data_IF_116088777952
#
_entry.id   IF_116088777952
#
_cell.length_a   1.000
_cell.length_b   1.000
_cell.length_c   1.000
_cell.angle_alpha   90.00
_cell.angle_beta   90.00
_cell.angle_gamma   90.00
#
_symmetry.space_group_name_H-M   'P 1'
#
loop_
_entity.id
_entity.type
_entity.pdbx_description
1 polymer ?
#
# COMPACT_ATOMS: atom_id res chain seq x y z
N UNK A 1 -3.94 19.73 -26.07
CA UNK A 1 -3.88 18.27 -25.76
C UNK A 1 -4.43 18.26 -24.29
N UNK A 2 -5.64 18.20 -23.14
CA UNK A 2 -5.73 18.18 -22.16
C UNK A 2 -4.57 16.81 -21.51
N UNK A 3 -3.56 16.60 -20.71
CA UNK A 3 -3.15 15.62 -20.38
C UNK A 3 -3.95 14.62 -20.21
N UNK A 4 -3.64 13.41 -19.94
CA UNK A 4 -4.28 11.89 -19.80
C UNK A 4 -4.59 11.80 -18.37
N UNK A 5 -3.72 12.64 -17.52
CA UNK A 5 -3.61 13.21 -16.27
C UNK A 5 -5.31 14.10 -15.55
N UNK A 6 -5.71 14.32 -16.52
CA UNK A 6 -6.86 15.58 -16.11
C UNK A 6 -8.06 14.51 -16.64
N UNK A 7 -7.71 14.07 -17.34
CA UNK A 7 -9.00 12.97 -18.37
C UNK A 7 -9.07 12.02 -16.96
N UNK A 8 -8.02 11.36 -16.33
CA UNK A 8 -7.81 10.04 -15.64
C UNK A 8 -8.45 10.88 -14.34
N UNK A 9 -8.72 12.24 -13.58
CA UNK A 9 -8.48 12.82 -12.51
C UNK A 9 -10.65 12.64 -12.66
N UNK A 10 -10.91 13.26 -13.94
CA UNK A 10 -12.34 13.67 -13.60
C UNK A 10 -12.92 12.35 -13.83
N UNK A 11 -12.65 11.11 -15.15
CA UNK A 11 -13.16 9.69 -14.70
C UNK A 11 -12.99 9.55 -13.25
N UNK A 12 -12.27 9.05 -12.42
CA UNK A 12 -12.22 8.95 -10.90
C UNK A 12 -12.93 9.56 -9.73
N UNK A 13 -13.10 10.56 -10.04
CA UNK A 13 -14.07 11.46 -8.93
C UNK A 13 -15.51 11.19 -9.55
N UNK A 14 -15.54 10.51 -11.33
CA UNK A 14 -16.93 10.25 -11.28
C UNK A 14 -17.46 8.86 -10.98
N UNK A 15 -16.20 7.89 -10.72
CA UNK A 15 -16.34 6.09 -10.34
C UNK A 15 -15.99 6.34 -8.59
N UNK A 16 -15.86 7.01 -7.79
CA UNK A 16 -15.64 7.68 -6.35
C UNK A 16 -17.17 7.38 -5.88
N UNK A 17 -17.94 8.23 -7.23
CA UNK A 17 -19.28 8.78 -6.09
C UNK A 17 -20.40 7.48 -6.40
N UNK A 18 -20.85 7.05 -7.26
CA UNK A 18 -21.29 5.69 -6.83
C UNK A 18 -20.64 4.70 -6.29
N UNK A 19 -19.21 4.54 -6.13
CA UNK A 19 -18.88 3.67 -5.05
C UNK A 19 -18.93 4.08 -3.71
N UNK A 20 -19.21 4.94 -3.04
CA UNK A 20 -19.68 5.82 -2.15
C UNK A 20 -21.23 5.23 -1.70
N UNK A 21 -22.07 5.14 -2.94
CA UNK A 21 -23.24 5.15 -2.39
C UNK A 21 -22.94 3.31 -2.65
N UNK A 22 -22.71 2.34 -3.16
CA UNK A 22 -22.48 0.98 -3.06
C UNK A 22 -22.07 0.79 -1.97
N UNK A 23 -20.85 1.30 -0.94
CA UNK A 23 -20.44 1.06 0.30
C UNK A 23 -21.40 1.55 1.13
N UNK A 24 -22.07 3.00 0.89
CA UNK A 24 -23.24 2.99 2.09
C UNK A 24 -23.96 2.42 1.94
N UNK A 25 -25.10 2.42 1.16
CA UNK A 25 -26.00 1.02 1.08
C UNK A 25 -25.97 -0.12 1.45
N UNK A 26 -24.73 -0.71 0.97
CA UNK A 26 -24.33 -2.33 1.46
C UNK A 26 -23.77 -2.40 3.19
N UNK A 27 -23.18 -1.26 3.38
CA UNK A 27 -23.28 -0.79 5.36
C UNK A 27 -24.65 -1.64 5.82
N UNK A 28 -25.51 -0.09 5.32
CA UNK A 28 -26.60 0.29 6.01
C UNK A 28 -27.57 -1.09 5.68
N UNK A 29 -27.76 -1.97 4.96
CA UNK A 29 -28.48 -3.15 4.56
C UNK A 29 -28.08 -3.90 5.28
N UNK A 30 -26.86 -4.58 6.06
CA UNK A 30 -26.31 -5.09 6.99
C UNK A 30 -27.12 -4.70 8.46
N UNK A 31 -27.49 -2.99 8.72
CA UNK A 31 -27.70 -2.98 9.75
C UNK A 31 -28.96 -3.07 9.82
N UNK A 32 -30.02 -2.98 8.83
CA UNK A 32 -30.93 -3.11 8.74
C UNK A 32 -31.48 -4.70 9.15
N UNK A 33 -30.39 -5.49 8.53
CA UNK A 33 -30.74 -6.96 8.55
C UNK A 33 -30.51 -7.46 10.26
N UNK A 34 -30.28 -6.69 11.02
CA UNK A 34 -29.58 -7.24 12.37
C UNK A 34 -30.73 -6.84 13.17
N UNK A 35 -31.38 -5.55 12.81
CA UNK A 35 -32.70 -4.85 13.29
C UNK A 35 -33.52 -5.90 12.88
N UNK A 36 -33.87 -6.10 11.71
CA UNK A 36 -35.26 -7.10 11.09
C UNK A 36 -35.04 -8.56 11.92
N UNK A 37 -34.13 -8.67 12.09
CA UNK A 37 -33.69 -10.06 13.05
C UNK A 37 -34.48 -9.98 14.70
N UNK A 38 -33.52 -8.93 15.37
CA UNK A 38 -33.86 -8.61 16.32
C UNK A 38 -35.41 -8.44 16.69
N UNK A 39 -35.97 -8.02 15.72
CA UNK A 39 -37.65 -7.42 15.64
C UNK A 39 -38.00 -8.49 15.63
N UNK A 40 -37.98 -9.26 14.66
CA UNK A 40 -38.60 -10.53 13.77
C UNK A 40 -38.50 -11.87 15.11
N UNK A 41 -37.45 -11.78 16.00
CA UNK A 41 -36.92 -12.99 16.97
C UNK A 41 -37.88 -13.80 17.62
N UNK A 42 -39.12 -13.27 18.13
CA UNK A 42 -40.07 -13.40 19.02
C UNK A 42 -41.41 -14.56 18.04
N UNK A 43 -41.05 -13.84 16.64
CA UNK A 43 -42.00 -14.95 15.47
C UNK A 43 -40.93 -16.11 14.92
N UNK A 44 -39.86 -15.60 14.93
CA UNK A 44 -38.82 -16.85 14.53
C UNK A 44 -39.07 -17.93 15.23
N UNK A 45 -39.08 -18.06 17.14
CA UNK A 45 -38.73 -18.62 17.80
C UNK A 45 -39.89 -19.01 17.78
N UNK A 46 -41.40 -19.05 17.26
CA UNK A 46 -42.31 -19.70 17.49
C UNK A 46 -42.39 -20.56 16.04
N UNK A 47 -41.97 -20.53 15.03
CA UNK A 47 -41.73 -21.73 13.83
C UNK A 47 -41.43 -22.65 14.18
N UNK A 48 -41.46 -23.90 13.27
CA UNK A 48 -40.90 -25.16 13.66
C UNK A 48 -39.30 -25.25 13.14
N UNK A 49 -38.56 -26.03 13.92
CA UNK A 49 -36.87 -25.56 13.81
C UNK A 49 -36.79 -25.92 12.04
N UNK A 50 -36.83 -26.68 10.98
CA UNK A 50 -37.04 -26.80 9.65
C UNK A 50 -37.12 -25.13 9.32
N UNK A 51 -38.09 -24.08 9.48
CA UNK A 51 -38.08 -23.03 8.90
C UNK A 51 -37.11 -21.93 9.38
N UNK A 52 -36.97 -22.19 11.30
CA UNK A 52 -36.03 -21.45 12.28
C UNK A 52 -34.66 -21.71 11.05
N UNK A 53 -33.81 -22.50 10.35
CA UNK A 53 -32.73 -23.28 10.24
C UNK A 53 -32.17 -22.69 9.14
N UNK A 54 -33.92 -22.55 7.79
CA UNK A 54 -34.21 -22.22 6.57
C UNK A 54 -33.71 -20.40 6.59
N UNK A 55 -34.87 -19.87 7.75
CA UNK A 55 -34.62 -18.59 7.55
C UNK A 55 -33.36 -17.70 8.32
N UNK A 56 -32.35 -18.38 9.67
CA UNK A 56 -31.08 -18.32 9.28
C UNK A 56 -29.88 -18.45 8.28
N UNK A 57 -29.82 -19.50 7.66
CA UNK A 57 -28.94 -20.06 6.32
C UNK A 57 -29.56 -18.52 5.37
N UNK A 58 -30.40 -18.56 5.31
CA UNK A 58 -30.77 -16.95 4.08
C UNK A 58 -30.32 -15.64 4.72
N UNK A 59 -30.46 -15.85 6.22
CA UNK A 59 -29.93 -14.46 6.66
C UNK A 59 -28.59 -14.43 6.99
N UNK A 60 -27.87 -15.32 6.84
CA UNK A 60 -26.36 -15.36 7.53
C UNK A 60 -25.86 -14.91 5.55
N UNK A 61 -26.62 -15.98 4.28
CA UNK A 61 -26.03 -16.10 2.97
C UNK A 61 -26.13 -14.25 2.70
N UNK A 62 -27.46 -13.34 3.01
CA UNK A 62 -27.33 -12.19 2.69
C UNK A 62 -26.48 -11.05 3.48
N UNK A 63 -26.26 -11.31 4.61
CA UNK A 63 -25.17 -10.56 5.68
C UNK A 63 -24.43 -11.03 4.48
N UNK A 64 -23.25 -12.27 4.22
CA UNK A 64 -22.56 -12.45 3.85
C UNK A 64 -22.04 -11.72 2.50
N UNK A 65 -23.66 -11.96 0.97
CA UNK A 65 -23.23 -11.20 0.41
C UNK A 65 -23.04 -9.93 0.45
N UNK A 66 -24.09 -8.80 0.72
CA UNK A 66 -23.77 -7.88 1.58
C UNK A 66 -22.30 -7.05 2.11
N UNK A 67 -21.40 -7.77 3.12
CA UNK A 67 -20.17 -7.54 3.26
C UNK A 67 -19.14 -7.65 2.53
N UNK A 68 -19.75 -8.90 1.26
CA UNK A 68 -18.51 -9.07 0.33
C UNK A 68 -18.66 -7.73 -0.68
N UNK A 69 -20.18 -7.45 -0.89
CA UNK A 69 -20.42 -6.16 -1.80
C UNK A 69 -19.60 -4.83 -1.18
N UNK A 70 -19.76 -4.55 -0.05
CA UNK A 70 -19.43 -3.25 1.11
C UNK A 70 -17.28 -3.63 0.91
N UNK A 71 -17.08 -5.11 0.66
CA UNK A 71 -15.54 -5.41 0.75
C UNK A 71 -14.98 -4.62 -0.64
N UNK A 72 -15.57 -5.53 -1.49
CA UNK A 72 -15.14 -4.55 -3.21
C UNK A 72 -15.23 -3.48 -3.41
N UNK A 73 -16.83 -3.13 -2.96
CA UNK A 73 -16.80 -1.38 -2.86
C UNK A 73 -15.50 -0.71 -2.67
N UNK A 74 -14.97 -0.84 -1.10
CA UNK A 74 -13.80 -0.15 -0.82
C UNK A 74 -12.37 -0.32 -1.28
N UNK A 75 -12.36 -1.95 -1.82
CA UNK A 75 -11.30 -1.89 -2.85
C UNK A 75 -11.60 -1.45 -4.27
N UNK A 76 -12.55 -1.22 -5.06
CA UNK A 76 -12.36 -0.28 -6.11
C UNK A 76 -12.46 1.80 -5.04
N UNK A 77 -12.75 1.96 -4.53
CA UNK A 77 -12.43 3.04 -4.03
C UNK A 77 -11.05 3.31 -3.41
N UNK A 78 -10.15 2.30 -3.77
CA UNK A 78 -8.84 2.45 -3.22
C UNK A 78 -7.88 2.19 -4.34
N UNK A 79 -8.76 1.69 -5.22
CA UNK A 79 -7.55 1.32 -6.50
C UNK A 79 -8.01 3.32 -6.99
N UNK A 80 -9.53 3.26 -7.11
CA UNK A 80 -9.58 4.79 -7.84
C UNK A 80 -8.46 6.26 -7.16
N UNK A 81 -8.57 5.99 -5.61
CA UNK A 81 -7.68 7.16 -5.45
C UNK A 81 -6.40 6.88 -6.02
N UNK A 82 -5.76 5.40 -5.71
CA UNK A 82 -4.12 5.01 -6.57
C UNK A 82 -4.28 5.67 -7.55
N UNK A 83 -5.03 5.35 -8.24
CA UNK A 83 -5.17 5.84 -9.96
C UNK A 83 -4.87 7.64 -9.88
N UNK A 84 -6.03 8.63 -9.10
CA UNK A 84 -5.79 9.84 -8.99
C UNK A 84 -4.29 10.47 -8.53
N UNK A 85 -4.23 9.48 -7.39
CA UNK A 85 -2.40 10.04 -7.04
C UNK A 85 -1.51 9.69 -8.48
N UNK A 86 -1.25 9.08 -8.60
CA UNK A 86 -0.54 8.28 -10.27
C UNK A 86 -0.92 9.17 -11.40
N UNK A 87 -2.30 9.83 -11.80
CA UNK A 87 -2.80 10.70 -12.71
C UNK A 87 -2.57 12.49 -12.54
N UNK A 88 -2.25 12.58 -10.89
CA UNK A 88 -1.83 13.93 -10.98
C UNK A 88 -0.27 14.12 -11.42
N UNK A 89 -0.04 13.17 -11.63
CA UNK A 89 2.10 13.13 -12.27
C UNK A 89 2.86 13.91 -11.01
N UNK A 90 3.95 13.98 -11.32
CA UNK A 90 4.82 14.17 -10.51
C UNK A 90 5.02 16.04 -11.00
N UNK A 91 3.96 16.82 -10.21
CA UNK A 91 4.10 18.15 -10.31
C UNK A 91 5.47 18.80 -9.52
N UNK A 92 5.89 17.84 -8.95
CA UNK A 92 7.00 18.83 -8.16
C UNK A 92 8.39 18.68 -9.11
N UNK A 93 8.75 20.30 -8.58
CA UNK A 93 10.19 20.75 -8.89
C UNK A 93 11.82 19.92 -8.53
N UNK A 94 12.14 19.44 -9.77
CA UNK A 94 13.34 18.64 -8.70
C UNK A 94 14.42 19.98 -7.77
N UNK A 95 14.53 19.07 -6.77
CA UNK A 95 15.31 20.03 -5.61
C UNK A 95 16.81 19.56 -5.17
N UNK A 96 17.54 20.50 -5.09
CA UNK A 96 18.40 19.60 -3.89
C UNK A 96 18.23 19.47 -2.53
N UNK A 97 18.01 18.09 -2.05
CA UNK A 97 17.48 17.42 -0.98
C UNK A 97 18.69 16.75 -0.21
N UNK A 98 18.56 16.98 0.73
CA UNK A 98 19.45 16.39 1.90
C UNK A 98 18.28 14.37 2.01
N UNK A 99 19.09 13.84 1.33
CA UNK A 99 18.36 12.35 1.51
C UNK A 99 18.15 11.83 2.51
N UNK A 100 18.89 11.96 3.49
CA UNK A 100 19.28 11.13 4.83
C UNK A 100 17.48 11.51 5.59
N UNK A 101 17.87 13.26 5.55
CA UNK A 101 16.92 14.03 5.95
C UNK A 101 15.36 13.41 5.67
N UNK A 102 15.22 13.23 4.79
CA UNK A 102 14.15 12.96 3.22
C UNK A 102 13.63 11.83 4.26
N UNK A 103 14.67 10.61 4.02
CA UNK A 103 13.94 9.47 4.57
C UNK A 103 13.59 8.83 5.78
N UNK A 104 14.74 10.06 6.64
CA UNK A 104 14.11 9.73 8.12
C UNK A 104 12.97 10.76 8.10
N UNK A 105 11.86 11.74 7.80
CA UNK A 105 11.16 12.15 7.94
C UNK A 105 9.82 11.38 7.29
N UNK A 106 10.24 10.65 6.56
CA UNK A 106 9.30 9.67 5.55
C UNK A 106 9.02 8.41 6.68
N UNK A 107 10.12 8.09 7.22
CA UNK A 107 10.62 6.47 8.07
C UNK A 107 9.24 7.21 9.23
N UNK A 108 9.77 8.33 9.83
CA UNK A 108 8.99 9.22 11.15
C UNK A 108 7.17 9.11 10.68
N UNK A 109 6.94 9.87 10.02
CA UNK A 109 5.55 9.46 9.16
C UNK A 109 5.50 8.21 9.56
N UNK A 110 5.52 7.25 8.62
CA UNK A 110 5.33 5.92 8.07
C UNK A 110 5.01 5.39 9.69
N UNK A 111 5.73 5.59 10.45
CA UNK A 111 5.92 4.93 12.22
C UNK A 111 4.75 5.34 12.61
N UNK A 112 4.92 6.92 12.94
CA UNK A 112 3.48 7.48 13.93
C UNK A 112 1.87 7.23 12.93
N UNK A 113 1.95 7.43 11.67
CA UNK A 113 0.91 6.60 10.79
C UNK A 113 0.57 5.12 11.19
N UNK A 114 1.51 4.28 11.14
CA UNK A 114 0.97 2.74 11.56
C UNK A 114 0.52 3.00 12.66
N UNK A 115 0.78 3.51 13.92
CA UNK A 115 0.80 3.82 15.28
C UNK A 115 -0.69 4.31 15.45
N UNK A 116 -0.89 5.08 14.52
CA UNK A 116 -2.26 6.16 14.85
C UNK A 116 -3.84 4.96 14.56
N UNK A 117 -3.20 4.15 13.51
CA UNK A 117 -4.25 3.09 13.09
C UNK A 117 -3.94 2.05 14.04
N UNK A 118 -3.17 1.69 14.68
CA UNK A 118 -2.99 0.42 15.72
C UNK A 118 -1.99 0.71 16.93
N UNK A 119 -3.05 1.06 18.05
CA UNK A 119 -1.92 1.57 18.88
C UNK A 119 -0.86 0.05 20.06
N UNK A 120 -1.14 -0.76 19.41
CA UNK A 120 -0.44 -1.91 19.37
C UNK A 120 0.81 -2.22 18.97
N UNK A 121 0.81 -1.58 17.66
CA UNK A 121 1.72 -1.32 16.63
C UNK A 121 3.07 -1.15 17.24
N UNK A 122 4.59 -2.20 17.47
CA UNK A 122 5.23 -1.97 17.85
C UNK A 122 6.41 -2.38 16.69
N UNK A 123 7.22 -2.18 15.84
CA UNK A 123 8.46 -2.03 15.18
C UNK A 123 9.86 -1.63 15.57
N UNK A 124 10.70 -2.08 15.20
CA UNK A 124 12.14 -1.81 15.80
C UNK A 124 12.96 -0.46 14.72
N UNK A 125 13.39 0.54 14.62
CA UNK A 125 13.63 1.07 13.41
C UNK A 125 15.10 0.87 13.73
N UNK A 126 15.78 0.50 12.66
CA UNK A 126 17.24 0.66 13.07
C UNK A 126 17.91 1.34 11.61
N UNK A 127 18.43 2.48 11.79
CA UNK A 127 18.94 3.46 10.94
C UNK A 127 20.00 3.49 10.77
N UNK A 128 21.16 3.31 9.43
CA UNK A 128 22.61 2.80 8.74
C UNK A 128 22.52 4.00 7.92
N UNK A 129 22.29 4.95 7.85
CA UNK A 129 22.73 6.09 7.10
C UNK A 129 24.07 6.52 6.94
N UNK A 130 24.90 6.72 5.39
CA UNK A 130 26.02 6.68 5.48
C UNK A 130 26.20 8.53 5.80
N UNK A 131 27.48 8.76 6.49
CA UNK A 131 27.66 10.32 6.32
C UNK A 131 28.14 10.89 5.11
N UNK A 132 28.00 12.25 5.28
CA UNK A 132 28.43 12.85 4.38
C UNK A 132 27.88 13.15 2.49
N UNK A 133 27.02 12.43 2.37
CA UNK A 133 26.20 12.48 1.36
C UNK A 133 25.56 13.53 0.62
N UNK A 134 26.10 13.85 -0.14
CA UNK A 134 25.74 15.45 -0.57
C UNK A 134 24.58 15.70 -1.01
N UNK A 135 23.72 16.61 -1.37
CA UNK A 135 22.40 16.80 -1.38
C UNK A 135 22.31 16.08 -3.29
N UNK A 136 21.25 15.59 -3.50
CA UNK A 136 20.76 15.08 -4.99
C UNK A 136 19.65 15.67 -5.51
N UNK A 137 19.95 15.96 -7.02
CA UNK A 137 18.20 16.54 -7.70
C UNK A 137 17.84 15.50 -7.93
N UNK A 138 16.65 15.58 -6.96
CA UNK A 138 15.25 15.16 -6.66
C UNK A 138 13.65 15.75 -6.70
N UNK A 139 12.61 15.01 -7.15
CA UNK A 139 11.28 15.43 -6.88
C UNK A 139 11.12 14.67 -5.35
N UNK A 140 11.17 15.66 -4.32
CA UNK A 140 11.43 15.05 -2.46
C UNK A 140 9.66 14.67 -2.28
N UNK A 141 8.61 14.81 -3.04
CA UNK A 141 7.23 14.32 -2.35
C UNK A 141 7.41 12.85 -3.47
N UNK A 142 7.88 12.20 -4.60
CA UNK A 142 8.01 11.20 -5.43
C UNK A 142 9.00 10.40 -4.29
N UNK A 143 9.99 10.52 -4.09
CA UNK A 143 11.12 9.71 -3.08
C UNK A 143 10.14 9.63 -1.55
N UNK A 144 9.44 10.38 -0.86
CA UNK A 144 8.88 10.29 0.11
C UNK A 144 7.85 9.31 -0.37
N UNK A 145 7.08 9.56 -1.30
CA UNK A 145 6.13 8.39 -1.60
C UNK A 145 6.43 7.21 -1.52
N UNK A 146 7.61 6.59 -2.37
CA UNK A 146 8.43 5.53 -2.92
C UNK A 146 8.44 4.78 -1.29
N UNK A 147 9.41 6.02 -0.11
CA UNK A 147 9.80 5.36 0.66
C UNK A 147 8.48 4.79 1.97
N UNK A 148 7.37 5.97 1.51
CA UNK A 148 5.85 5.29 2.78
C UNK A 148 5.29 3.87 1.74
N UNK A 149 5.67 3.78 0.55
CA UNK A 149 5.01 2.35 0.24
C UNK A 149 5.80 1.21 0.79
N UNK A 150 7.00 1.58 0.46
CA UNK A 150 8.05 0.35 0.97
C UNK A 150 7.94 0.23 2.56
N UNK A 151 7.86 1.20 3.48
CA UNK A 151 7.98 1.08 5.20
C UNK A 151 6.62 0.53 5.54
N UNK A 152 5.47 1.25 4.59
CA UNK A 152 3.80 0.32 4.68
C UNK A 152 4.20 -1.46 4.69
N UNK A 153 4.78 -1.86 3.27
CA UNK A 153 4.88 -2.79 3.21
C UNK A 153 5.82 -3.94 4.00
N UNK A 154 6.77 -3.17 4.39
CA UNK A 154 7.70 -3.87 5.41
C UNK A 154 7.22 -4.02 7.01
N UNK A 155 5.97 -2.94 7.53
CA UNK A 155 5.32 -2.94 8.47
C UNK A 155 4.67 -3.83 8.45
N UNK A 156 3.38 -4.06 7.54
CA UNK A 156 3.00 -5.29 7.29
C UNK A 156 3.24 -6.76 6.85
N UNK A 157 4.70 -6.49 6.56
CA UNK A 157 5.20 -8.32 6.14
C UNK A 157 5.68 -8.63 7.63
N UNK A 158 6.47 -7.88 8.21
CA UNK A 158 6.93 -7.74 9.66
C UNK A 158 5.93 -8.07 10.92
N UNK A 159 4.72 -7.24 10.99
CA UNK A 159 3.82 -7.41 11.71
C UNK A 159 2.82 -8.72 11.83
N UNK A 160 2.65 -9.09 10.63
CA UNK A 160 1.82 -10.89 10.16
C UNK A 160 3.18 -11.69 10.11
N UNK A 161 4.12 -11.46 10.24
CA UNK A 161 5.08 -12.68 10.65
C UNK A 161 5.31 -12.78 12.22
N UNK A 162 5.20 -12.20 12.62
CA UNK A 162 4.84 -11.85 14.34
C UNK A 162 3.55 -12.38 14.54
N UNK A 163 2.82 -12.38 14.05
CA UNK A 163 1.07 -12.65 14.61
C UNK A 163 1.37 -14.34 13.86
N UNK A 164 1.92 -14.89 13.19
CA UNK A 164 1.70 -16.33 12.57
C UNK A 164 3.14 -17.42 12.79
N UNK A 165 3.99 -16.62 12.54
CA UNK A 165 5.53 -17.14 12.64
C UNK A 165 6.18 -17.95 13.79
N UNK A 166 4.85 -17.66 15.11
CA UNK A 166 4.85 -18.81 16.26
C UNK A 166 6.07 -18.51 17.14
N UNK A 167 7.25 -17.59 16.86
CA UNK A 167 8.33 -17.55 17.78
C UNK A 167 8.02 -16.53 18.55
N UNK A 168 7.30 -16.57 19.77
CA UNK A 168 7.37 -15.21 21.33
C UNK A 168 8.56 -14.62 21.45
N UNK A 169 9.59 -14.73 20.43
CA UNK A 169 10.79 -13.85 20.95
C UNK A 169 10.99 -13.09 19.89
N UNK A 170 10.06 -13.02 18.76
CA UNK A 170 10.16 -12.35 17.49
C UNK A 170 10.03 -11.04 17.96
N UNK A 171 11.56 -10.16 17.14
CA UNK A 171 11.50 -8.80 17.30
C UNK A 171 11.07 -8.14 15.54
N UNK A 172 10.12 -7.73 15.87
CA UNK A 172 9.51 -6.89 13.98
C UNK A 172 10.81 -5.93 14.32
N UNK A 173 11.54 -5.90 12.72
CA UNK A 173 12.52 -5.05 12.77
C UNK A 173 12.75 -4.61 11.24
N UNK A 174 12.04 -2.92 11.01
CA UNK A 174 12.91 -2.60 10.04
C UNK A 174 14.08 -1.75 9.82
N UNK A 175 15.10 -2.09 8.79
CA UNK A 175 16.54 -1.50 8.53
C UNK A 175 16.56 -0.50 7.20
N UNK A 176 16.69 0.39 7.72
CA UNK A 176 16.92 1.49 6.67
C UNK A 176 18.39 1.74 6.08
N UNK A 177 19.31 1.61 5.44
CA UNK A 177 20.67 1.85 4.73
C UNK A 177 20.58 3.10 3.85
N UNK A 178 21.56 4.00 3.88
CA UNK A 178 21.71 4.61 1.94
C UNK A 178 23.36 4.44 2.68
N UNK A 179 23.62 4.71 1.10
CA UNK A 179 25.03 4.67 0.32
C UNK A 179 25.89 5.21 -0.36
N UNK A 180 26.61 6.08 -0.74
CA UNK A 180 27.02 7.20 -1.46
C UNK A 180 27.98 6.07 -2.40
N UNK A 181 27.64 5.94 -3.47
CA UNK A 181 27.84 5.18 -4.51
C UNK A 181 29.02 6.19 -5.90
N UNK A 182 29.25 7.15 -5.44
CA UNK A 182 29.72 8.50 -6.06
C UNK A 182 28.70 9.01 -7.38
N UNK A 183 28.31 8.30 -8.18
CA UNK A 183 27.76 8.56 -9.40
C UNK A 183 26.28 8.42 -9.14
N UNK A 184 25.70 7.64 -7.93
CA UNK A 184 24.73 7.57 -7.48
C UNK A 184 24.13 7.32 -6.01
N UNK A 185 23.42 7.31 -5.49
CA UNK A 185 22.86 7.04 -4.05
C UNK A 185 22.55 5.97 -3.76
N UNK A 186 22.57 4.96 -3.42
CA UNK A 186 21.79 3.52 -2.96
C UNK A 186 21.16 3.72 -1.30
N UNK A 187 19.59 3.18 -1.34
CA UNK A 187 18.49 3.20 -0.31
C UNK A 187 18.21 1.98 -0.14
N UNK A 188 18.30 1.09 0.82
CA UNK A 188 18.06 0.18 1.34
C UNK A 188 17.45 -0.24 2.52
N UNK A 189 15.65 -0.98 2.11
CA UNK A 189 14.78 -0.76 3.04
C UNK A 189 14.76 -2.31 3.20
N UNK A 190 14.95 -2.95 4.38
CA UNK A 190 14.91 -4.50 4.98
C UNK A 190 13.77 -4.61 6.04
N UNK A 191 13.42 -5.59 5.85
CA UNK A 191 12.90 -6.22 7.11
C UNK A 191 13.10 -7.87 7.32
N UNK A 192 12.19 -8.28 8.32
CA UNK A 192 12.37 -9.42 8.53
C UNK A 192 11.22 -10.13 9.24
N UNK A 193 10.57 -9.80 7.97
CA UNK A 193 8.75 -10.41 7.63
C UNK A 193 9.05 -11.85 6.74
N UNK A 194 7.55 -11.95 6.66
CA UNK A 194 7.01 -13.30 6.12
C UNK A 194 8.39 -13.48 4.91
N UNK A 195 8.86 -12.88 4.39
CA UNK A 195 9.53 -12.70 2.88
C UNK A 195 8.73 -12.81 1.70
N UNK A 196 8.96 -12.84 0.98
CA UNK A 196 8.16 -13.00 -0.84
C UNK A 196 8.24 -14.47 -1.77
N UNK A 197 8.21 -15.29 -2.04
CA UNK A 197 8.37 -16.38 -2.75
C UNK A 197 8.99 -15.98 -4.46
N UNK A 198 9.57 -17.08 -4.36
CA UNK A 198 10.39 -16.51 -5.75
C UNK A 198 9.64 -16.48 -6.74
N UNK A 199 8.82 -17.43 -7.12
CA UNK A 199 7.57 -17.54 -8.31
C UNK A 199 6.54 -15.99 -8.51
N UNK A 200 6.70 -15.11 -7.11
CA UNK A 200 5.99 -13.83 -7.25
C UNK A 200 6.87 -13.17 -7.69
N UNK A 201 7.89 -12.92 -7.42
CA UNK A 201 9.21 -11.48 -7.44
C UNK A 201 8.82 -11.13 -8.33
N UNK A 202 8.75 -11.72 -9.60
CA UNK A 202 8.64 -11.00 -11.05
C UNK A 202 7.41 -10.26 -11.54
N UNK A 203 6.16 -10.43 -10.86
CA UNK A 203 5.01 -10.14 -10.86
C UNK A 203 4.99 -9.11 -10.12
N UNK A 204 5.74 -8.45 -8.89
CA UNK A 204 5.64 -7.55 -7.38
C UNK A 204 5.39 -5.97 -8.29
N UNK A 205 5.79 -5.79 -9.55
CA UNK A 205 5.98 -4.58 -9.88
C UNK A 205 4.65 -4.43 -10.62
N UNK A 206 4.23 -5.37 -11.26
CA UNK A 206 2.95 -5.40 -12.06
C UNK A 206 1.67 -4.50 -11.17
N UNK A 207 1.11 -3.70 -12.26
CA UNK A 207 0.34 -3.19 -11.65
C UNK A 207 -1.18 -4.02 -10.96
N UNK A 208 -2.11 -3.64 -9.75
CA UNK A 208 -2.72 -4.07 -9.38
C UNK A 208 -2.50 -5.77 -8.65
N UNK A 209 -1.46 -6.36 -8.70
CA UNK A 209 -0.88 -7.56 -8.09
C UNK A 209 -0.14 -7.72 -6.61
N UNK A 210 -1.02 -8.12 -5.80
CA UNK A 210 -0.96 -7.98 -4.62
C UNK A 210 -1.32 -9.31 -3.91
N UNK A 211 -0.69 -9.78 -2.55
CA UNK A 211 -0.71 -11.16 -1.95
C UNK A 211 -1.44 -10.92 -0.68
N UNK A 212 -1.70 -9.25 0.08
CA UNK A 212 -2.95 -9.05 0.90
C UNK A 212 -4.17 -9.49 0.64
N UNK A 213 -4.81 -9.73 1.62
CA UNK A 213 -6.14 -10.11 1.87
C UNK A 213 -7.07 -9.16 0.84
N UNK A 214 -7.95 -9.43 0.06
CA UNK A 214 -9.31 -8.32 -0.40
C UNK A 214 -9.32 -7.09 0.77
N UNK A 215 -9.30 -5.57 0.01
CA UNK A 215 -9.12 -4.72 1.00
C UNK A 215 -7.78 -4.41 1.45
N UNK A 216 -6.87 -4.87 1.73
CA UNK A 216 -5.87 -4.31 2.71
C UNK A 216 -4.74 -4.01 1.54
N UNK A 217 -5.07 -4.69 0.30
CA UNK A 217 -3.80 -3.88 -0.60
C UNK A 217 -5.02 -3.10 -1.90
N UNK A 218 -4.00 -2.27 -2.59
CA UNK A 218 -4.30 -1.60 -4.02
C UNK A 218 -3.29 -2.76 -4.88
N UNK A 219 -2.69 -3.13 -4.76
CA UNK A 219 -1.31 -3.92 -5.69
C UNK A 219 -0.85 -2.55 -6.64
N UNK A 220 -1.06 -0.91 -6.48
CA UNK A 220 -0.61 -0.07 -7.10
C UNK A 220 0.89 0.32 -6.29
N UNK A 221 1.42 0.07 -5.24
CA UNK A 221 2.09 0.70 -4.44
C UNK A 221 3.61 0.51 -4.88
N UNK A 222 3.78 -0.56 -5.33
CA UNK A 222 4.69 -1.35 -6.07
C UNK A 222 5.19 -0.87 -7.50
N UNK A 223 4.27 -0.77 -7.98
CA UNK A 223 4.77 -0.43 -9.40
C UNK A 223 4.20 0.83 -9.37
N UNK A 224 3.74 1.93 -8.77
CA UNK A 224 3.95 3.37 -8.96
C UNK A 224 5.17 3.82 -8.41
N UNK A 225 6.43 2.72 -7.16
CA UNK A 225 7.03 3.27 -6.53
C UNK A 225 8.41 2.96 -7.76
N UNK A 226 8.33 1.85 -8.88
CA UNK A 226 9.05 1.32 -9.85
C UNK A 226 9.19 2.42 -11.16
N UNK A 227 7.75 3.12 -11.60
CA UNK A 227 7.61 4.07 -12.86
C UNK A 227 8.22 5.15 -11.46
N UNK A 228 8.31 5.55 -10.37
CA UNK A 228 8.82 7.13 -9.86
C UNK A 228 10.55 6.70 -10.58
N UNK A 229 10.70 5.75 -9.52
CA UNK A 229 12.07 5.61 -9.68
C UNK A 229 12.97 5.64 -10.90
N UNK A 230 12.49 4.53 -11.82
CA UNK A 230 12.88 4.00 -13.22
C UNK A 230 12.37 5.33 -14.21
N UNK A 231 11.61 5.55 -14.23
CA UNK A 231 10.84 6.48 -15.62
C UNK A 231 11.63 7.97 -15.01
N UNK A 232 10.36 8.38 -13.89
CA UNK A 232 10.85 9.80 -13.47
C UNK A 232 12.70 10.09 -12.91
N UNK A 233 13.25 9.46 -12.18
CA UNK A 233 14.02 9.44 -11.85
C UNK A 233 15.74 9.02 -12.24
N UNK A 234 15.32 7.75 -13.19
CA UNK A 234 16.34 7.58 -14.21
C UNK A 234 16.96 6.55 -12.98
N UNK A 235 16.57 5.64 -12.51
CA UNK A 235 16.91 5.00 -11.09
C UNK A 235 16.71 3.16 -11.70
N UNK A 236 16.94 3.11 -10.20
CA UNK A 236 16.76 1.39 -10.46
C UNK A 236 16.36 1.03 -9.37
N UNK A 237 15.25 -0.07 -9.59
CA UNK A 237 14.96 -0.93 -8.01
C UNK A 237 14.73 -2.33 -7.84
N UNK A 238 15.24 -2.68 -6.96
CA UNK A 238 15.50 -4.32 -6.78
C UNK A 238 15.11 -4.74 -5.78
N UNK A 239 14.68 -6.05 -5.82
CA UNK A 239 14.23 -6.99 -4.95
C UNK A 239 14.74 -7.87 -4.49
N UNK A 240 15.67 -8.09 -2.80
CA UNK A 240 16.25 -9.91 -2.74
C UNK A 240 15.11 -10.11 -1.39
N UNK A 241 14.98 -11.35 -1.55
CA UNK A 241 13.66 -11.76 -0.15
C UNK A 241 13.95 -13.09 -0.03
N UNK A 242 13.92 -13.83 1.27
CA UNK A 242 13.98 -15.37 1.76
C UNK A 242 12.66 -15.35 2.75
N UNK A 243 12.00 -16.27 2.32
CA UNK A 243 10.72 -16.66 2.52
C UNK A 243 10.81 -17.23 4.38
N UNK A 244 10.18 -16.59 5.38
CA UNK A 244 10.61 -16.64 6.86
C UNK A 244 11.62 -15.97 7.38
N UNK A 245 12.69 -15.00 6.40
CA UNK A 245 13.51 -15.03 7.04
C UNK A 245 13.76 -12.85 6.75
N UNK A 246 13.72 -12.57 5.81
CA UNK A 246 13.60 -11.04 5.11
C UNK A 246 13.01 -10.82 3.53
N UNK A 247 12.58 -9.74 3.57
CA UNK A 247 12.34 -8.49 2.30
C UNK A 247 13.57 -7.75 2.84
N UNK A 248 14.13 -7.52 1.41
CA UNK A 248 15.28 -6.27 1.16
C UNK A 248 14.98 -5.59 -0.31
N UNK A 249 14.47 -4.42 -0.24
CA UNK A 249 14.27 -3.75 -1.34
C UNK A 249 15.26 -2.62 -1.36
N UNK A 250 16.42 -2.46 -3.00
CA UNK A 250 17.05 -1.42 -2.75
C UNK A 250 16.52 -0.57 -4.13
N UNK A 251 16.80 0.75 -3.94
CA UNK A 251 16.74 1.79 -4.96
C UNK A 251 17.98 2.31 -5.09
N UNK A 252 18.35 2.72 -6.12
CA UNK A 252 19.62 3.04 -6.71
C UNK A 252 18.84 4.53 -7.36
N UNK A 253 19.17 5.90 -7.17
CA UNK A 253 19.75 7.06 -7.72
C UNK A 253 20.34 7.64 -8.42
N UNK A 254 20.95 7.46 -9.57
CA UNK A 254 21.96 8.69 -10.08
C UNK A 254 21.93 9.92 -9.51
N UNK A 255 23.06 10.79 -9.81
CA UNK A 255 23.54 11.85 -9.22
C UNK A 255 23.16 12.62 -10.26
N UNK A 256 23.33 12.06 -11.90
CA UNK A 256 23.16 13.34 -12.83
C UNK A 256 21.74 12.63 -13.29
N UNK A 257 20.79 13.42 -13.44
CA UNK A 257 19.78 13.07 -14.33
C UNK A 257 19.94 13.38 -15.87
N UNK A 258 19.94 11.92 -16.50
CA UNK A 258 19.79 11.74 -17.66
C UNK A 258 18.64 11.84 -18.22
N UNK A 259 18.34 12.79 -18.83
CA UNK A 259 16.78 12.75 -19.08
C UNK A 259 16.94 11.73 -20.46
N UNK A 260 15.73 10.79 -20.39
CA UNK A 260 15.76 9.95 -21.45
C UNK A 260 15.06 11.06 -22.99
N UNK A 261 15.62 10.73 -23.95
CA UNK A 261 16.00 11.51 -25.40
C UNK A 261 14.57 11.29 -25.99
N UNK A 262 13.38 11.56 -25.18
CA UNK A 262 12.12 11.14 -25.58
C UNK A 262 11.41 12.68 -25.76
N UNK A 263 12.15 13.81 -25.12
CA UNK A 263 11.66 14.66 -25.08
C UNK A 263 12.43 16.26 -25.65
N UNK A 264 13.33 15.92 -26.32
CA UNK A 264 13.88 16.54 -27.71
C UNK A 264 13.64 16.69 -29.18
N UNK A 265 12.65 15.91 -29.41
CA UNK A 265 12.20 15.87 -30.25
C UNK A 265 10.14 16.22 -30.78
N UNK A 266 10.10 17.50 -29.90
CA UNK A 266 8.84 17.89 -30.32
C UNK A 266 8.84 19.59 -30.54
#
# INVERSE_FOLDING_TARGET
>A
MASLGQLTAGIAHEIKNPLNFVNNFAGLSVELLDELMETAAPAITALDDEKQAEIDETIEMLTGNLEKIAEHGRRADGIVRSMLEHSRGSSGERRSVDLNSLIEEALNLAYHGARAQDQSFNITLERDFAHGITPIELVPQDITRVCLNLFGNSFYAASKWQKEGGDPNFKPTLRVTTRDLGDAVEIAVRDNGIGIPAEIRDKLFQPFFTTKPTGEGTGLGLSISYDIVTQQHGGTIAVDSRVGEFTEFTIRLPRAYRATIAEAAS
#
